data_IF_552923183024
#
_entry.id   IF_552923183024
#
_cell.length_a   1.000
_cell.length_b   1.000
_cell.length_c   1.000
_cell.angle_alpha   90.00
_cell.angle_beta   90.00
_cell.angle_gamma   90.00
#
_symmetry.space_group_name_H-M   'P 1'
#
loop_
_entity.id
_entity.type
_entity.pdbx_description
1 polymer ?
#
# COMPACT_ATOMS: atom_id res chain seq x y z
N UNK A 1 -7.55 31.70 16.25
CA UNK A 1 -7.69 30.74 16.31
C UNK A 1 -8.33 30.51 15.72
N UNK A 2 -8.31 31.08 14.50
CA UNK A 2 -9.16 30.63 13.17
C UNK A 2 -7.78 29.22 12.73
N UNK A 3 -6.67 29.05 13.30
CA UNK A 3 -6.09 27.87 12.86
C UNK A 3 -6.50 26.64 12.80
N UNK A 4 -7.41 26.83 13.99
CA UNK A 4 -7.94 25.11 14.52
C UNK A 4 -8.78 25.19 13.21
N UNK A 5 -10.23 25.78 13.21
CA UNK A 5 -10.68 25.64 12.59
C UNK A 5 -10.88 25.88 10.56
N UNK A 6 -9.45 26.57 10.78
CA UNK A 6 -9.22 26.70 9.36
C UNK A 6 -8.43 25.30 8.74
N UNK A 7 -8.15 24.21 9.90
CA UNK A 7 -8.07 23.08 9.48
C UNK A 7 -8.86 22.04 9.25
N UNK A 8 -10.52 22.33 9.36
CA UNK A 8 -11.49 21.44 9.32
C UNK A 8 -11.39 21.00 7.91
N UNK A 9 -11.38 19.82 7.78
CA UNK A 9 -11.44 19.15 5.89
C UNK A 9 -10.05 19.41 5.42
N UNK A 10 -9.34 19.91 5.69
CA UNK A 10 -7.63 19.67 5.14
C UNK A 10 -6.75 19.18 5.51
N UNK A 11 -6.09 18.91 5.03
CA UNK A 11 -4.92 17.68 4.98
C UNK A 11 -3.16 18.79 5.57
N UNK A 12 -2.40 18.61 6.53
CA UNK A 12 -1.39 19.47 6.48
C UNK A 12 -0.29 18.81 6.02
N UNK A 13 0.67 19.32 5.54
CA UNK A 13 1.93 18.47 4.68
C UNK A 13 2.32 18.00 6.02
N UNK A 14 2.25 18.71 6.95
CA UNK A 14 3.07 17.67 8.53
C UNK A 14 2.36 15.99 8.29
N UNK A 15 0.89 15.98 8.48
CA UNK A 15 0.48 14.98 8.64
C UNK A 15 0.39 14.02 7.24
N UNK A 16 0.65 14.58 5.87
CA UNK A 16 0.79 14.00 4.96
C UNK A 16 2.19 12.90 4.98
N UNK A 17 3.00 13.70 5.37
CA UNK A 17 4.45 13.23 6.26
C UNK A 17 4.31 12.24 6.82
N UNK A 18 3.73 12.06 7.67
CA UNK A 18 3.20 11.49 9.31
C UNK A 18 2.77 9.80 8.01
N UNK A 19 2.18 10.27 7.75
CA UNK A 19 0.68 9.34 6.85
C UNK A 19 2.25 8.17 5.83
N UNK A 20 2.87 9.36 5.35
CA UNK A 20 4.08 8.34 4.25
C UNK A 20 5.11 7.37 5.01
N UNK A 21 5.65 7.97 5.50
CA UNK A 21 6.41 7.58 6.54
C UNK A 21 5.59 6.28 7.51
N UNK A 22 4.39 6.39 7.85
CA UNK A 22 3.99 5.56 8.65
C UNK A 22 3.86 3.70 7.28
N UNK A 23 3.61 4.52 6.40
CA UNK A 23 2.93 3.81 5.13
C UNK A 23 4.52 2.91 4.84
N UNK A 24 5.39 3.58 4.50
CA UNK A 24 6.66 2.87 4.79
C UNK A 24 6.94 2.08 6.02
N UNK A 25 6.90 2.10 6.82
CA UNK A 25 7.12 1.62 8.48
C UNK A 25 6.31 0.30 7.92
N UNK A 26 4.93 0.17 7.87
CA UNK A 26 3.99 -0.72 7.32
C UNK A 26 4.29 -1.70 6.29
N UNK A 27 4.81 -1.31 5.39
CA UNK A 27 5.12 -1.41 3.85
C UNK A 27 6.42 -2.62 4.30
N UNK A 28 7.20 -2.25 5.21
CA UNK A 28 8.12 -3.42 5.77
C UNK A 28 7.79 -4.95 6.09
N UNK A 29 6.78 -4.54 6.81
CA UNK A 29 6.46 -5.14 7.77
C UNK A 29 5.38 -6.48 7.14
N UNK A 30 4.46 -5.77 6.43
CA UNK A 30 4.04 -6.05 5.51
C UNK A 30 4.42 -7.08 4.56
N UNK A 31 5.58 -6.32 3.61
CA UNK A 31 6.15 -7.27 2.89
C UNK A 31 6.58 -8.46 2.95
N UNK A 32 7.10 -8.66 4.52
CA UNK A 32 7.32 -9.78 5.40
C UNK A 32 6.55 -10.81 5.49
N UNK A 33 5.91 -10.54 6.32
CA UNK A 33 4.49 -11.03 5.92
C UNK A 33 4.16 -11.82 5.03
N UNK A 34 3.73 -10.97 3.82
CA UNK A 34 3.37 -11.63 2.29
C UNK A 34 4.02 -12.45 2.09
N UNK A 35 5.88 -12.24 2.34
CA UNK A 35 6.58 -13.21 1.52
C UNK A 35 6.07 -14.80 2.39
N UNK A 36 6.40 -14.74 3.70
CA UNK A 36 6.00 -15.64 4.43
C UNK A 36 4.67 -16.48 3.53
N UNK A 37 3.44 -15.58 3.66
CA UNK A 37 2.38 -16.45 3.18
C UNK A 37 2.47 -17.04 1.74
N UNK A 38 3.24 -16.42 1.06
CA UNK A 38 3.52 -16.86 -0.12
C UNK A 38 4.15 -18.39 0.09
N UNK A 39 5.92 -18.22 0.77
CA UNK A 39 6.19 -19.79 0.53
C UNK A 39 5.64 -20.26 1.48
N UNK A 40 4.76 -20.00 2.50
CA UNK A 40 4.43 -21.12 3.53
C UNK A 40 2.71 -20.79 3.47
N UNK A 41 2.05 -21.35 1.63
CA UNK A 41 0.49 -20.40 1.75
C UNK A 41 -0.69 -21.35 2.75
N UNK A 42 -0.31 -22.17 3.29
CA UNK A 42 -1.30 -22.70 4.52
C UNK A 42 -1.40 -21.71 5.96
N UNK A 43 -0.68 -20.68 6.12
CA UNK A 43 -0.13 -20.05 7.50
C UNK A 43 -1.26 -19.44 7.45
N UNK A 44 -1.98 -18.68 8.88
CA UNK A 44 -3.08 -17.77 8.83
C UNK A 44 -2.88 -16.35 7.63
N UNK A 45 -1.97 -15.96 7.89
CA UNK A 45 -1.30 -14.53 6.88
C UNK A 45 -2.44 -15.00 5.68
N UNK A 46 -1.53 -16.24 4.85
CA UNK A 46 -2.15 -17.07 3.87
C UNK A 46 -3.73 -16.36 3.87
N UNK A 47 -4.59 -16.81 4.56
CA UNK A 47 -5.57 -16.80 4.48
C UNK A 47 -6.13 -15.29 4.67
N UNK A 48 -5.87 -14.43 5.70
CA UNK A 48 -5.70 -13.27 5.74
C UNK A 48 -5.57 -12.30 4.29
N UNK A 49 -4.93 -13.11 3.27
CA UNK A 49 -4.57 -12.30 2.56
C UNK A 49 -5.32 -12.35 1.36
N UNK A 50 -6.18 -14.06 1.38
CA UNK A 50 -7.68 -14.36 0.04
C UNK A 50 -8.32 -13.62 0.58
N UNK A 51 -8.95 -13.95 2.09
CA UNK A 51 -10.36 -13.46 2.29
C UNK A 51 -10.46 -12.17 2.69
N UNK A 52 -9.27 -10.91 2.52
CA UNK A 52 -9.84 -9.49 3.02
C UNK A 52 -9.37 -8.96 1.61
N UNK A 53 -10.26 -9.06 0.56
CA UNK A 53 -10.07 -8.50 -0.70
C UNK A 53 -10.35 -6.55 -0.53
N UNK A 54 -9.78 -6.43 -0.72
CA UNK A 54 -9.83 -4.81 -0.52
C UNK A 54 -9.23 -3.97 0.45
N UNK A 55 -8.74 -4.87 1.79
CA UNK A 55 -8.21 -4.21 2.37
C UNK A 55 -6.65 -3.97 2.27
N UNK A 56 -7.23 -1.95 2.16
CA UNK A 56 -5.47 -1.70 1.58
C UNK A 56 -4.74 -1.15 2.81
N UNK A 57 -5.29 -1.63 4.42
CA UNK A 57 -4.50 -1.03 5.00
C UNK A 57 -4.55 -0.04 5.51
N UNK A 58 -3.89 0.89 6.55
CA UNK A 58 -4.01 2.08 7.16
C UNK A 58 -3.77 3.33 6.02
N UNK A 59 -3.26 3.01 5.38
CA UNK A 59 -2.76 4.09 4.31
C UNK A 59 -4.24 4.12 3.29
N UNK A 60 -4.46 3.21 2.87
CA UNK A 60 -5.17 2.97 2.01
C UNK A 60 -6.61 3.98 2.70
N UNK A 61 -6.79 3.53 3.95
CA UNK A 61 -7.78 3.68 4.83
C UNK A 61 -7.96 5.49 4.47
N UNK A 62 -6.80 5.71 5.23
CA UNK A 62 -6.48 7.13 5.13
C UNK A 62 -6.68 7.94 3.54
N UNK A 63 -6.27 7.84 2.56
CA UNK A 63 -6.49 7.94 1.60
C UNK A 63 -7.45 8.30 1.17
N UNK A 64 -8.58 7.46 0.85
CA UNK A 64 -10.12 7.12 0.74
C UNK A 64 -10.40 8.35 1.54
N UNK A 65 -10.43 8.48 2.80
CA UNK A 65 -11.18 9.34 3.62
C UNK A 65 -10.48 11.13 2.96
N UNK A 66 -9.37 11.21 2.43
CA UNK A 66 -8.80 12.49 2.13
C UNK A 66 -8.73 12.74 0.42
N UNK A 67 -9.07 11.97 -0.18
CA UNK A 67 -8.21 11.65 -1.50
C UNK A 67 -9.08 13.23 -2.05
N UNK A 68 -9.68 13.72 -1.97
CA UNK A 68 -10.85 15.19 -2.32
C UNK A 68 -10.38 16.56 -1.62
N UNK A 69 -9.34 16.54 -0.65
CA UNK A 69 -8.85 17.55 -0.06
C UNK A 69 -7.22 17.98 -0.36
N UNK A 70 -7.74 19.23 -0.79
CA UNK A 70 -6.09 20.06 -1.33
C UNK A 70 -4.81 19.23 -1.53
N UNK A 71 -3.55 18.99 -0.63
CA UNK A 71 -2.61 18.38 -0.91
C UNK A 71 -2.73 16.96 -1.13
N UNK A 72 -3.55 16.53 -0.66
CA UNK A 72 -4.18 14.83 -0.94
C UNK A 72 -4.19 14.51 -1.68
N UNK A 73 -4.92 15.56 -2.76
CA UNK A 73 -5.41 15.77 -4.61
C UNK A 73 -3.88 16.20 -5.31
N UNK A 74 -2.98 15.50 -4.85
CA UNK A 74 -2.08 15.87 -6.13
C UNK A 74 -1.50 15.07 -6.37
N UNK A 75 -0.92 14.97 -7.80
CA UNK A 75 -0.81 13.45 -8.72
C UNK A 75 0.20 12.79 -7.83
N UNK A 76 1.01 13.58 -7.66
CA UNK A 76 2.13 12.71 -6.28
C UNK A 76 1.55 11.76 -5.60
N UNK A 77 0.42 11.94 -4.87
CA UNK A 77 -0.05 11.29 -3.76
C UNK A 77 -1.05 10.74 -4.26
N UNK A 78 -1.80 11.00 -5.65
CA UNK A 78 -2.79 10.23 -6.29
C UNK A 78 -1.74 8.95 -7.34
N UNK A 79 -0.42 9.32 -7.67
CA UNK A 79 0.10 8.10 -7.92
C UNK A 79 0.58 6.67 -7.03
N UNK A 80 1.19 7.79 -6.30
CA UNK A 80 1.60 6.41 -4.60
C UNK A 80 0.01 5.73 -4.12
N UNK A 81 -0.42 6.40 -4.12
CA UNK A 81 -2.25 5.58 -3.75
C UNK A 81 -2.48 4.39 -4.95
N UNK A 82 -2.23 4.89 -6.21
CA UNK A 82 -2.68 3.93 -7.38
C UNK A 82 -1.27 3.13 -7.33
N UNK A 83 -0.39 2.92 -6.95
CA UNK A 83 0.95 1.88 -6.78
C UNK A 83 0.53 1.47 -5.87
N UNK A 84 -0.21 1.80 -4.57
CA UNK A 84 -0.22 1.31 -3.21
C UNK A 84 -1.24 0.15 -3.78
N UNK A 85 -2.37 0.90 -4.30
CA UNK A 85 -3.55 -0.73 -4.88
C UNK A 85 -2.87 -1.61 -5.77
N UNK A 86 -2.52 -1.10 -6.57
CA UNK A 86 -1.88 -2.16 -7.88
C UNK A 86 -0.86 -3.33 -6.64
N UNK A 87 -0.05 -2.52 -5.96
CA UNK A 87 1.29 -3.64 -5.16
C UNK A 87 0.07 -4.83 -4.28
N UNK A 88 -0.89 -4.74 -3.74
CA UNK A 88 -1.75 -5.14 -3.41
C UNK A 88 -2.91 -5.90 -3.76
N UNK A 89 -3.22 -5.55 -5.15
CA UNK A 89 -4.06 -6.67 -5.91
C UNK A 89 -2.70 -7.88 -6.56
N UNK A 90 -2.02 -7.51 -7.34
CA UNK A 90 -0.88 -8.04 -7.66
C UNK A 90 -0.05 -9.45 -6.45
N UNK A 91 0.04 -8.65 -5.43
CA UNK A 91 0.22 -9.65 -3.91
C UNK A 91 -0.67 -10.70 -3.43
N UNK A 92 -2.41 -10.44 -3.80
CA UNK A 92 -3.23 -10.92 -3.80
C UNK A 92 -3.43 -12.24 -4.83
N UNK A 93 -3.05 -11.84 -5.92
CA UNK A 93 -3.26 -12.44 -6.54
C UNK A 93 -2.09 -13.74 -6.77
N UNK A 94 -0.83 -13.44 -6.70
CA UNK A 94 0.29 -14.50 -6.20
C UNK A 94 -0.29 -15.20 -4.86
N UNK A 95 -0.69 -14.86 -3.72
CA UNK A 95 -0.96 -15.79 -2.70
C UNK A 95 -2.27 -17.03 -3.31
N UNK A 96 -2.88 -16.41 -3.59
CA UNK A 96 -4.31 -17.29 -4.41
C UNK A 96 -4.02 -18.49 -4.95
N UNK A 97 -2.75 -17.85 -5.88
CA UNK A 97 -2.08 -18.99 -6.85
C UNK A 97 -1.05 -19.96 -5.79
N UNK A 98 -0.68 -19.51 -4.88
CA UNK A 98 0.19 -20.51 -3.93
C UNK A 98 -0.46 -21.16 -3.24
N UNK A 99 -1.71 -21.02 -2.81
CA UNK A 99 -2.34 -20.92 -1.86
C UNK A 99 -3.28 -22.47 -2.78
N UNK A 100 -3.79 -22.11 -4.11
CA UNK A 100 -4.49 -23.43 -4.58
C UNK A 100 -3.03 -24.17 -5.44
N UNK A 101 -1.85 -24.61 -4.94
CA UNK A 101 -0.75 -25.27 -5.37
C UNK A 101 -0.58 -24.91 -6.34
N UNK A 102 -0.38 -23.68 -7.07
CA UNK A 102 0.00 -23.10 -8.30
C UNK A 102 1.39 -22.86 -8.70
N UNK A 103 2.28 -23.44 -9.17
CA UNK A 103 3.99 -22.70 -9.06
C UNK A 103 3.17 -21.31 -9.67
N UNK A 104 3.94 -20.64 -8.38
CA UNK A 104 3.83 -19.00 -9.26
C UNK A 104 4.72 -18.11 -9.89
N UNK A 105 4.49 -18.22 -11.40
CA UNK A 105 5.28 -17.48 -12.27
C UNK A 105 6.24 -16.11 -12.09
N UNK A 106 7.84 -16.81 -12.17
CA UNK A 106 8.41 -15.40 -11.84
C UNK A 106 8.35 -14.47 -12.11
N UNK A 107 7.69 -13.88 -13.66
CA UNK A 107 7.44 -13.14 -14.14
C UNK A 107 6.53 -11.85 -13.76
N UNK A 108 5.78 -12.52 -12.87
CA UNK A 108 4.23 -12.20 -11.97
C UNK A 108 4.91 -11.33 -10.38
N UNK A 109 5.92 -12.45 -10.06
CA UNK A 109 6.18 -11.91 -9.16
C UNK A 109 7.10 -11.13 -9.01
N UNK A 110 7.95 -10.94 -10.43
CA UNK A 110 8.87 -10.17 -10.58
C UNK A 110 8.30 -8.14 -10.36
N UNK A 111 6.79 -8.52 -11.18
CA UNK A 111 6.12 -7.53 -11.38
C UNK A 111 5.72 -6.77 -10.39
N UNK A 112 5.37 -7.80 -9.46
CA UNK A 112 5.04 -7.51 -8.24
C UNK A 112 5.62 -6.61 -7.13
N UNK A 113 7.07 -7.09 -7.58
CA UNK A 113 8.70 -6.66 -6.51
C UNK A 113 8.75 -5.46 -7.53
N UNK A 114 8.58 -5.24 -9.14
CA UNK A 114 8.83 -3.41 -9.29
C UNK A 114 7.89 -2.78 -8.73
N UNK A 115 6.40 -3.09 -8.85
CA UNK A 115 5.69 -2.04 -7.86
C UNK A 115 5.86 -1.54 -6.59
N UNK A 116 6.00 -2.71 -5.91
CA UNK A 116 6.44 -2.33 -4.56
C UNK A 116 7.98 -1.68 -4.10
N UNK A 117 8.93 -1.36 -5.15
CA UNK A 117 10.10 -1.03 -5.65
C UNK A 117 9.67 0.59 -5.75
N UNK A 118 8.76 0.67 -6.68
CA UNK A 118 7.94 2.04 -7.00
C UNK A 118 7.10 2.72 -6.24
N UNK A 119 6.57 1.95 -5.35
CA UNK A 119 6.24 2.45 -3.95
C UNK A 119 6.52 3.22 -3.37
N UNK A 120 7.86 2.37 -2.85
CA UNK A 120 8.78 2.62 -1.72
C UNK A 120 9.60 3.72 -2.35
N UNK A 121 10.19 4.00 -3.77
CA UNK A 121 10.62 5.09 -3.99
C UNK A 121 9.56 6.62 -3.91
N UNK A 122 8.15 6.61 -4.76
CA UNK A 122 7.34 7.65 -4.61
C UNK A 122 6.92 7.82 -2.49
N UNK A 123 6.92 6.71 -2.09
CA UNK A 123 6.51 7.17 -0.67
C UNK A 123 7.79 8.03 -0.10
N UNK A 124 9.05 7.83 0.08
CA UNK A 124 10.20 8.57 0.30
C UNK A 124 10.18 9.96 -0.32
N UNK A 125 9.34 10.56 -1.49
CA UNK A 125 8.90 11.94 -1.99
C UNK A 125 10.20 12.44 -2.60
N UNK A 126 10.89 11.23 -3.47
CA UNK A 126 12.13 11.57 -4.06
C UNK A 126 12.10 11.61 -5.69
N UNK A 127 12.64 14.04 -5.33
CA UNK A 127 12.19 14.11 -6.84
C UNK A 127 13.69 13.99 -7.61
N UNK A 128 13.16 13.59 -8.92
CA UNK A 128 14.34 14.01 -9.85
C UNK A 128 15.64 14.69 -9.74
#
# INVERSE_FOLDING_TARGET
MSAAQGNHGSVTVREILVELDQALNDHMVWLKVWHRALLCAETPGAREWADAPGDLGRFGAWYVRNQHKGLVNQPVIRELASLHREMHERARALVLLARAGTPVPQKDYDAFMDTAAAFVNHTRLRCP
#
